data_IF_934440252282
#
_entry.id   IF_934440252282
#
_cell.length_a   1.000
_cell.length_b   1.000
_cell.length_c   1.000
_cell.angle_alpha   90.00
_cell.angle_beta   90.00
_cell.angle_gamma   90.00
#
_symmetry.space_group_name_H-M   'P 1'
#
loop_
_entity.id
_entity.type
_entity.pdbx_description
1 polymer ?
#
# COMPACT_ATOMS: atom_id res chain seq x y z
N UNK A 1 22.21 -7.99 27.08
CA UNK A 1 21.23 -9.08 27.57
C UNK A 1 21.40 -8.16 29.31
N UNK A 2 20.16 -7.50 29.45
CA UNK A 2 20.24 -7.25 30.98
C UNK A 2 19.22 -7.84 31.82
N UNK A 3 19.12 -8.08 33.00
CA UNK A 3 18.26 -9.19 34.19
C UNK A 3 16.61 -7.87 34.21
N UNK A 4 17.37 -6.80 34.06
CA UNK A 4 16.20 -5.46 34.21
C UNK A 4 15.11 -5.35 33.01
N UNK A 5 15.79 -5.72 31.63
CA UNK A 5 15.41 -5.08 30.32
C UNK A 5 13.91 -5.39 30.28
N UNK A 6 13.39 -6.03 30.84
CA UNK A 6 11.71 -6.21 30.87
C UNK A 6 11.16 -5.19 31.72
N UNK A 7 11.81 -4.71 32.74
CA UNK A 7 11.15 -3.66 33.53
C UNK A 7 11.11 -2.00 32.44
N UNK A 8 10.05 -1.42 32.81
CA UNK A 8 9.71 0.03 32.63
C UNK A 8 9.92 0.08 31.11
N UNK A 9 9.69 -1.14 30.29
CA UNK A 9 9.70 -0.37 28.64
C UNK A 9 11.42 -0.51 28.42
N UNK A 10 11.67 -1.22 29.15
CA UNK A 10 13.83 -0.61 28.87
C UNK A 10 14.23 -1.42 27.64
N UNK A 11 13.31 -2.73 27.16
CA UNK A 11 14.32 -3.23 25.96
C UNK A 11 13.25 -2.44 24.74
N UNK A 12 12.29 -1.91 24.93
CA UNK A 12 11.37 -1.28 23.78
C UNK A 12 12.28 -0.23 23.42
N UNK A 13 12.70 0.88 24.87
CA UNK A 13 12.91 2.06 24.44
C UNK A 13 14.42 1.92 23.53
N UNK A 14 15.08 0.62 24.01
CA UNK A 14 16.46 0.81 23.72
C UNK A 14 16.07 0.64 22.32
N UNK A 15 15.59 -0.70 21.69
CA UNK A 15 15.48 -1.01 20.07
C UNK A 15 14.90 0.05 19.74
N UNK A 16 14.12 1.20 20.16
CA UNK A 16 13.50 1.96 19.34
C UNK A 16 14.15 3.45 19.17
N UNK A 17 14.91 3.26 20.55
CA UNK A 17 16.63 4.20 20.21
C UNK A 17 17.96 3.53 19.27
N UNK A 18 17.90 2.66 18.95
CA UNK A 18 18.59 1.75 18.38
C UNK A 18 18.35 2.36 16.63
N UNK A 19 17.04 1.94 16.66
CA UNK A 19 16.61 2.44 15.06
C UNK A 19 16.41 3.91 14.86
N UNK A 20 16.23 4.65 16.01
CA UNK A 20 16.16 6.05 15.38
C UNK A 20 17.93 6.72 14.88
N UNK A 21 18.60 5.87 15.67
CA UNK A 21 20.47 6.27 15.73
C UNK A 21 20.45 5.82 14.38
N UNK A 22 20.35 4.31 14.17
CA UNK A 22 20.57 4.49 12.77
C UNK A 22 20.22 4.92 11.75
N UNK A 23 18.69 5.02 11.60
CA UNK A 23 17.97 5.98 10.58
C UNK A 23 18.69 7.08 10.46
N UNK A 24 18.92 7.83 11.88
CA UNK A 24 19.40 9.27 11.86
C UNK A 24 21.25 9.36 10.94
N UNK A 25 21.60 8.09 10.94
CA UNK A 25 23.36 7.75 10.69
C UNK A 25 23.50 8.78 9.98
N UNK A 26 24.68 9.43 9.86
CA UNK A 26 25.65 9.52 8.67
C UNK A 26 26.00 8.98 7.57
N UNK A 27 26.80 9.16 6.32
CA UNK A 27 27.42 8.52 5.31
C UNK A 27 28.71 7.22 6.18
N UNK A 28 29.30 8.13 6.82
CA UNK A 28 30.89 7.94 7.21
C UNK A 28 30.58 6.62 8.68
N UNK A 29 29.17 6.89 9.07
CA UNK A 29 28.42 5.72 9.74
C UNK A 29 28.35 4.17 9.39
N UNK A 30 28.43 4.10 8.15
CA UNK A 30 28.10 2.65 7.49
C UNK A 30 28.71 1.71 7.45
N UNK A 31 29.63 1.71 7.74
CA UNK A 31 30.31 0.59 8.42
C UNK A 31 29.95 0.29 9.84
N UNK A 32 29.75 0.77 10.84
CA UNK A 32 28.68 0.96 12.07
C UNK A 32 27.50 0.28 12.06
N UNK A 33 26.94 0.61 10.77
CA UNK A 33 25.52 -0.09 10.54
C UNK A 33 25.44 -1.24 10.09
N UNK A 34 26.50 -1.66 9.18
CA UNK A 34 26.53 -3.16 8.55
C UNK A 34 26.80 -3.60 9.66
N UNK A 35 27.85 -3.45 10.80
CA UNK A 35 28.28 -4.20 11.74
C UNK A 35 26.91 -4.70 12.62
N UNK A 36 26.09 -3.84 12.53
CA UNK A 36 24.95 -3.78 13.55
C UNK A 36 23.35 -4.29 12.91
N UNK A 37 23.40 -4.22 11.37
CA UNK A 37 22.98 -5.59 10.96
C UNK A 37 23.08 -6.87 10.89
N UNK A 38 24.52 -7.03 10.89
CA UNK A 38 25.13 -8.62 11.32
C UNK A 38 24.48 -9.08 12.30
N UNK A 39 24.75 -8.19 13.96
CA UNK A 39 23.98 -8.37 15.18
C UNK A 39 22.73 -8.24 15.09
N UNK A 40 21.85 -7.89 14.27
CA UNK A 40 20.28 -7.89 14.42
C UNK A 40 20.31 -9.14 13.99
N UNK A 41 20.40 -9.91 12.42
CA UNK A 41 20.46 -10.95 11.77
C UNK A 41 21.01 -12.03 13.25
N UNK A 42 21.91 -12.17 13.68
CA UNK A 42 22.17 -12.83 14.58
C UNK A 42 21.28 -13.16 15.34
N UNK A 43 20.94 -12.18 16.26
CA UNK A 43 19.58 -12.13 17.30
C UNK A 43 18.27 -12.87 17.03
N UNK A 44 18.27 -12.02 15.68
CA UNK A 44 16.69 -12.79 14.86
C UNK A 44 17.14 -14.33 14.92
N UNK A 45 18.00 -14.83 14.46
CA UNK A 45 17.99 -16.52 14.48
C UNK A 45 18.13 -17.00 15.50
N UNK A 46 19.00 -16.66 16.37
CA UNK A 46 18.75 -16.94 18.31
C UNK A 46 17.63 -17.26 18.67
N UNK A 47 16.69 -16.22 18.53
CA UNK A 47 15.12 -15.99 19.19
C UNK A 47 14.87 -16.78 18.15
N UNK A 48 14.92 -17.16 17.04
CA UNK A 48 13.88 -18.50 16.41
C UNK A 48 14.63 -19.89 17.10
N UNK A 49 15.53 -19.84 17.25
CA UNK A 49 15.78 -21.04 18.45
C UNK A 49 15.10 -21.39 19.53
N UNK A 50 15.13 -20.28 20.43
CA UNK A 50 14.42 -20.33 22.04
C UNK A 50 12.82 -20.63 21.94
N UNK A 51 12.87 -20.89 20.70
CA UNK A 51 10.65 -21.21 21.00
C UNK A 51 10.94 -22.59 21.59
N UNK A 52 12.03 -23.76 21.44
CA UNK A 52 12.05 -24.50 22.44
C UNK A 52 12.27 -24.68 24.15
N UNK A 53 12.05 -23.78 24.22
CA UNK A 53 12.38 -23.15 25.67
C UNK A 53 11.34 -22.28 26.32
N UNK A 54 9.86 -21.96 25.91
CA UNK A 54 9.14 -21.43 25.86
C UNK A 54 7.96 -22.10 26.62
N UNK A 55 8.11 -22.01 28.25
CA UNK A 55 7.52 -22.67 29.06
C UNK A 55 5.95 -22.50 29.82
N UNK A 56 6.08 -21.27 30.01
CA UNK A 56 4.70 -20.36 30.30
C UNK A 56 4.42 -19.42 28.90
N UNK A 57 2.86 -18.72 29.07
CA UNK A 57 2.51 -17.88 29.17
C UNK A 57 3.08 -16.06 28.47
N UNK A 58 3.87 -16.27 30.03
CA UNK A 58 4.50 -14.73 30.07
C UNK A 58 6.10 -14.83 29.25
N UNK A 59 6.67 -15.70 29.28
CA UNK A 59 7.45 -16.65 28.65
C UNK A 59 7.14 -15.99 26.95
N UNK A 60 6.11 -16.79 26.26
CA UNK A 60 5.44 -16.88 25.12
C UNK A 60 5.73 -15.10 24.51
N UNK A 61 4.82 -13.93 25.62
CA UNK A 61 4.60 -12.79 25.40
C UNK A 61 5.92 -12.07 25.11
N UNK A 62 6.87 -12.02 26.13
CA UNK A 62 8.29 -11.32 26.03
C UNK A 62 8.90 -11.87 24.61
N UNK A 63 8.51 -13.37 24.30
CA UNK A 63 9.28 -13.92 23.45
C UNK A 63 8.17 -13.27 22.07
N UNK A 64 7.45 -13.19 21.86
CA UNK A 64 6.72 -12.19 20.36
C UNK A 64 7.02 -10.90 20.72
N UNK A 65 7.21 -10.22 21.53
CA UNK A 65 7.44 -8.57 21.51
C UNK A 65 9.47 -8.39 21.19
N UNK A 66 9.72 -9.58 21.46
CA UNK A 66 11.74 -9.20 21.05
C UNK A 66 11.78 -9.88 19.54
N UNK A 67 10.33 -10.44 19.04
CA UNK A 67 10.24 -10.68 17.23
C UNK A 67 9.92 -9.86 16.70
N UNK A 68 8.85 -9.08 17.61
CA UNK A 68 8.05 -8.03 17.15
C UNK A 68 9.59 -6.47 16.84
N UNK A 69 10.36 -6.32 18.20
CA UNK A 69 11.26 -5.74 18.18
C UNK A 69 12.32 -5.58 16.84
N UNK A 70 12.78 -6.87 16.96
CA UNK A 70 13.95 -7.38 16.08
C UNK A 70 13.28 -6.76 14.50
N UNK A 71 12.04 -7.47 13.76
CA UNK A 71 11.28 -6.94 12.66
C UNK A 71 11.84 -5.51 12.52
N UNK A 72 10.80 -4.72 13.72
CA UNK A 72 11.13 -3.22 13.61
C UNK A 72 12.21 -2.73 13.24
N UNK A 73 13.21 -3.55 13.64
CA UNK A 73 14.41 -3.01 13.91
C UNK A 73 15.08 -3.53 12.27
N UNK A 74 15.03 -4.36 12.04
CA UNK A 74 15.46 -5.09 10.41
C UNK A 74 14.75 -4.27 9.77
N UNK A 75 13.85 -3.69 9.45
CA UNK A 75 13.00 -2.70 8.38
C UNK A 75 13.82 -1.21 8.91
N UNK A 76 14.69 -0.74 9.22
CA UNK A 76 15.01 0.51 9.67
C UNK A 76 16.89 -0.07 9.36
N UNK A 77 17.03 -1.09 9.52
CA UNK A 77 18.44 -1.33 8.86
C UNK A 77 18.30 -1.81 7.55
N UNK A 78 17.39 -2.16 7.02
CA UNK A 78 17.34 -2.53 5.56
C UNK A 78 17.00 -1.31 4.56
N UNK A 79 16.13 -0.32 5.49
CA UNK A 79 16.10 0.85 4.54
C UNK A 79 17.51 1.72 4.28
N UNK A 80 18.43 0.98 5.29
CA UNK A 80 19.99 1.88 5.37
C UNK A 80 21.03 0.84 4.53
N UNK A 81 21.02 0.08 4.70
CA UNK A 81 21.87 -0.86 3.79
C UNK A 81 22.06 -0.26 2.06
N UNK A 82 23.00 -0.50 1.67
CA UNK A 82 23.39 -0.54 -0.08
C UNK A 82 22.49 -1.68 0.09
N UNK A 83 22.37 -1.73 -1.74
CA UNK A 83 21.42 -2.85 -2.61
C UNK A 83 22.19 -4.19 -2.67
N UNK A 84 23.71 -3.60 -2.43
CA UNK A 84 24.72 -5.05 -2.65
C UNK A 84 24.71 -5.72 -1.10
N UNK A 85 24.74 -5.15 -0.36
CA UNK A 85 24.85 -5.80 0.84
C UNK A 85 23.52 -6.53 1.06
N UNK A 86 22.52 -5.87 0.77
CA UNK A 86 20.61 -6.04 0.85
C UNK A 86 20.84 -7.58 0.46
N UNK A 87 21.06 -7.62 -1.02
CA UNK A 87 21.53 -8.64 -1.76
C UNK A 87 21.96 -10.12 -1.07
N UNK A 88 22.79 -9.70 -0.28
CA UNK A 88 23.95 -10.69 0.29
C UNK A 88 22.99 -11.24 1.55
N UNK A 89 21.91 -10.35 2.28
CA UNK A 89 21.56 -10.79 3.66
C UNK A 89 20.35 -11.26 3.80
N UNK A 90 19.76 -11.09 2.10
CA UNK A 90 18.26 -11.23 1.56
C UNK A 90 17.90 -12.99 1.88
N UNK A 91 18.70 -13.74 1.37
CA UNK A 91 18.47 -14.72 1.76
C UNK A 91 18.65 -15.52 3.12
N UNK A 92 19.06 -15.10 4.04
CA UNK A 92 19.26 -15.03 5.54
C UNK A 92 17.92 -14.53 6.30
N UNK A 93 17.48 -13.44 5.90
CA UNK A 93 16.23 -12.66 6.23
C UNK A 93 15.16 -13.40 6.14
N UNK A 94 14.84 -13.96 4.50
CA UNK A 94 13.91 -14.37 4.04
C UNK A 94 13.78 -15.34 4.61
N UNK A 95 14.42 -16.58 4.98
CA UNK A 95 14.59 -17.94 5.76
C UNK A 95 14.13 -17.78 7.26
N UNK A 96 14.88 -16.60 7.75
CA UNK A 96 14.41 -16.13 9.04
C UNK A 96 12.94 -15.28 9.18
N UNK A 97 12.40 -14.62 8.19
CA UNK A 97 10.99 -14.44 8.29
C UNK A 97 10.12 -15.37 8.16
N UNK A 98 10.39 -16.25 7.01
CA UNK A 98 9.25 -17.78 6.52
C UNK A 98 9.71 -18.36 7.99
N UNK A 99 10.75 -19.01 8.30
CA UNK A 99 10.55 -19.93 9.78
C UNK A 99 9.52 -18.94 10.91
N UNK A 100 9.54 -17.76 11.06
CA UNK A 100 8.95 -16.86 12.24
C UNK A 100 7.50 -17.15 11.41
N UNK A 101 6.94 -16.82 10.17
CA UNK A 101 5.35 -17.17 10.08
C UNK A 101 4.72 -18.71 10.25
N UNK A 102 6.04 -19.79 10.38
CA UNK A 102 5.71 -21.18 10.95
C UNK A 102 5.30 -21.05 11.74
N UNK A 103 6.32 -20.62 12.57
CA UNK A 103 6.09 -20.88 14.27
C UNK A 103 4.95 -19.68 14.99
N UNK A 104 4.82 -18.63 14.67
CA UNK A 104 3.78 -17.90 15.58
C UNK A 104 2.30 -18.21 14.60
N UNK A 105 1.69 -18.78 14.24
CA UNK A 105 0.31 -19.19 13.71
C UNK A 105 -0.60 -18.54 14.20
N UNK A 106 -0.19 -17.99 15.89
CA UNK A 106 -1.38 -17.53 16.94
C UNK A 106 -1.27 -16.05 17.60
N UNK A 107 0.24 -15.75 16.84
CA UNK A 107 0.37 -14.14 17.52
C UNK A 107 0.30 -13.26 16.25
N UNK A 108 -1.01 -12.27 16.08
CA UNK A 108 -0.80 -11.01 15.05
C UNK A 108 -0.33 -10.45 14.78
N UNK A 109 0.13 -9.72 16.06
CA UNK A 109 0.99 -8.48 16.02
C UNK A 109 2.26 -8.97 15.62
N UNK A 110 3.05 -10.38 15.90
CA UNK A 110 4.65 -10.77 15.17
C UNK A 110 4.39 -10.95 13.54
N UNK A 111 2.98 -11.30 13.21
CA UNK A 111 2.84 -11.44 12.01
C UNK A 111 3.23 -9.99 10.88
N UNK A 112 2.18 -9.02 11.61
CA UNK A 112 2.06 -8.13 11.25
C UNK A 112 3.53 -6.78 10.65
N UNK A 113 4.21 -7.52 11.95
CA UNK A 113 5.63 -7.03 11.74
C UNK A 113 6.75 -7.83 10.89
N UNK A 114 6.36 -8.85 10.54
CA UNK A 114 6.77 -10.02 10.10
C UNK A 114 6.61 -9.34 8.33
N UNK A 115 5.28 -9.20 8.06
CA UNK A 115 5.01 -8.69 7.14
C UNK A 115 5.28 -7.43 6.32
N UNK A 116 5.31 -6.20 7.13
CA UNK A 116 6.31 -5.59 7.15
C UNK A 116 7.77 -5.42 6.99
N UNK A 117 8.20 -6.12 7.15
CA UNK A 117 9.60 -6.49 6.91
C UNK A 117 9.53 -7.54 5.94
N UNK A 118 9.13 -7.98 5.63
CA UNK A 118 9.16 -8.59 4.03
C UNK A 118 9.10 -6.99 3.03
N UNK A 119 8.06 -6.61 3.32
CA UNK A 119 7.35 -5.48 2.43
C UNK A 119 8.88 -4.42 2.27
N UNK A 120 9.31 -4.21 3.38
CA UNK A 120 10.97 -3.19 3.64
C UNK A 120 11.83 -4.30 2.44
N UNK A 121 11.77 -5.50 3.17
CA UNK A 121 12.95 -6.63 1.90
C UNK A 121 12.85 -6.28 0.14
N UNK A 122 11.25 -6.41 0.04
CA UNK A 122 10.77 -5.88 -1.52
C UNK A 122 10.83 -4.52 -1.80
N UNK A 123 11.24 -3.47 -1.40
CA UNK A 123 11.40 -2.05 -1.41
C UNK A 123 12.84 -2.22 -1.78
N UNK A 124 13.28 -2.66 -1.16
CA UNK A 124 14.98 -3.04 -1.12
C UNK A 124 15.51 -3.67 -2.47
N UNK A 125 15.02 -4.80 -2.64
CA UNK A 125 15.28 -5.87 -3.51
C UNK A 125 14.90 -5.73 -4.90
N UNK A 126 13.59 -4.83 -4.65
CA UNK A 126 13.19 -5.11 -5.96
C UNK A 126 12.02 -6.01 -6.57
N UNK A 127 12.93 -6.21 -8.16
CA UNK A 127 12.44 -7.64 -8.75
C UNK A 127 13.41 -8.75 -8.35
N UNK A 128 14.30 -8.49 -7.89
CA UNK A 128 15.61 -9.34 -7.71
C UNK A 128 14.67 -10.57 -6.20
N UNK A 129 13.58 -10.08 -5.71
CA UNK A 129 12.11 -10.64 -5.14
C UNK A 129 11.77 -11.74 -5.45
N UNK A 130 11.66 -11.62 -6.76
CA UNK A 130 10.50 -12.98 -7.46
C UNK A 130 11.47 -14.36 -7.39
N UNK A 131 12.62 -14.14 -7.03
CA UNK A 131 13.44 -15.85 -6.26
C UNK A 131 12.54 -16.48 -5.10
N UNK A 132 12.03 -15.46 -4.13
CA UNK A 132 11.42 -15.89 -3.36
C UNK A 132 9.52 -16.35 -3.21
N UNK A 133 9.22 -15.77 -4.35
CA UNK A 133 7.35 -15.92 -4.41
C UNK A 133 7.12 -17.34 -4.45
N UNK A 134 7.95 -17.96 -4.67
CA UNK A 134 7.17 -19.74 -4.49
C UNK A 134 6.89 -20.09 -3.27
N UNK A 135 8.21 -19.74 -2.72
CA UNK A 135 8.36 -20.07 -0.83
C UNK A 135 7.48 -19.57 -0.55
N UNK A 136 7.10 -18.28 -0.77
CA UNK A 136 6.24 -16.82 0.46
C UNK A 136 4.86 -16.77 -0.18
N UNK A 137 4.16 -17.37 -1.57
CA UNK A 137 3.07 -17.19 -1.57
C UNK A 137 2.01 -17.71 -0.60
N UNK A 138 2.26 -19.09 0.10
CA UNK A 138 1.40 -19.54 0.90
C UNK A 138 1.48 -18.83 2.53
N UNK A 139 2.29 -18.02 2.46
CA UNK A 139 2.31 -16.80 3.82
C UNK A 139 1.23 -15.87 3.61
N UNK A 140 1.67 -15.00 2.37
CA UNK A 140 0.72 -14.15 2.09
C UNK A 140 -0.61 -14.13 1.85
N UNK A 141 -0.76 -15.60 1.40
CA UNK A 141 -2.33 -16.24 1.07
C UNK A 141 -2.93 -16.29 2.86
N UNK A 142 -2.18 -16.74 3.76
CA UNK A 142 -2.69 -16.83 5.27
C UNK A 142 -3.11 -15.40 5.51
N UNK A 143 -1.84 -14.35 5.18
CA UNK A 143 -2.20 -13.20 5.77
C UNK A 143 -3.29 -12.27 5.03
N UNK A 144 -3.68 -12.59 3.99
CA UNK A 144 -4.90 -11.83 3.04
C UNK A 144 -6.32 -12.62 3.50
N UNK A 145 -6.21 -13.65 4.20
CA UNK A 145 -7.50 -14.65 4.40
C UNK A 145 -7.59 -14.38 6.29
N UNK A 146 -6.79 -13.97 6.83
CA UNK A 146 -7.13 -13.69 8.56
C UNK A 146 -7.74 -12.55 8.44
N UNK A 147 -8.94 -12.24 8.32
CA UNK A 147 -9.90 -11.13 8.12
C UNK A 147 -9.96 -10.82 9.72
N UNK A 148 -9.81 -11.74 10.66
CA UNK A 148 -10.19 -11.68 12.17
C UNK A 148 -8.97 -11.07 12.63
N UNK A 149 -8.00 -11.05 12.34
CA UNK A 149 -7.10 -9.97 12.87
C UNK A 149 -6.62 -8.62 11.63
N UNK A 150 -7.47 -7.74 11.68
CA UNK A 150 -7.36 -6.51 10.19
C UNK A 150 -6.14 -6.29 10.42
N UNK A 151 -5.34 -5.81 11.13
CA UNK A 151 -4.01 -5.33 11.13
C UNK A 151 -3.37 -6.44 10.25
N UNK A 152 -2.90 -7.56 10.56
CA UNK A 152 -2.61 -8.68 9.55
C UNK A 152 -2.47 -8.48 8.22
N UNK A 153 -4.35 -8.31 7.96
CA UNK A 153 -4.76 -8.30 6.40
C UNK A 153 -4.44 -7.10 6.08
N UNK A 154 -4.48 -6.03 6.65
CA UNK A 154 -4.00 -4.94 5.96
C UNK A 154 -2.57 -4.74 5.78
N UNK A 155 -1.89 -5.27 6.60
CA UNK A 155 -0.01 -5.21 6.34
C UNK A 155 0.17 -6.41 5.11
N UNK A 156 -1.00 -7.49 4.95
CA UNK A 156 -0.91 -8.04 3.64
C UNK A 156 -1.34 -8.03 2.67
N UNK A 157 -2.24 -6.51 2.58
CA UNK A 157 -3.13 -5.71 1.59
C UNK A 157 -1.85 -4.73 0.67
N UNK A 158 -1.11 -4.34 1.95
CA UNK A 158 -0.04 -3.27 1.70
C UNK A 158 1.17 -4.21 0.90
N UNK A 159 1.16 -5.10 1.57
CA UNK A 159 2.88 -6.07 0.40
C UNK A 159 2.43 -6.24 -0.94
N UNK A 160 0.92 -6.94 -0.78
CA UNK A 160 0.45 -6.71 -2.27
C UNK A 160 1.28 -5.67 -3.21
N UNK A 161 0.77 -4.52 -2.74
CA UNK A 161 1.06 -2.82 -3.38
C UNK A 161 2.63 -3.09 -3.85
N UNK A 162 3.06 -3.49 -2.87
CA UNK A 162 4.57 -3.44 -3.13
C UNK A 162 5.33 -4.09 -3.67
N UNK A 163 4.41 -5.82 -3.84
CA UNK A 163 4.96 -6.75 -4.88
C UNK A 163 4.64 -6.13 -6.48
N UNK A 164 3.77 -5.31 -6.54
CA UNK A 164 3.02 -4.99 -7.90
C UNK A 164 4.33 -3.96 -8.30
N UNK A 165 4.94 -2.81 -7.03
CA UNK A 165 5.56 -2.28 -7.77
C UNK A 165 7.31 -2.68 -7.90
N UNK A 166 7.57 -4.15 -7.43
CA UNK A 166 9.08 -4.21 -7.11
C UNK A 166 8.97 -5.11 -8.13
N UNK A 167 8.17 -6.16 -8.55
CA UNK A 167 8.18 -6.97 -9.59
C UNK A 167 7.40 -6.66 -10.90
N UNK A 168 6.48 -5.51 -10.63
CA UNK A 168 5.92 -5.46 -12.45
C UNK A 168 5.42 -6.13 -13.08
N UNK A 169 5.50 -6.75 -14.43
CA UNK A 169 4.46 -7.57 -15.05
C UNK A 169 5.02 -8.90 -14.30
N UNK A 170 5.90 -8.91 -13.80
CA UNK A 170 6.26 -10.94 -13.01
C UNK A 170 5.22 -10.76 -12.12
N UNK A 171 4.60 -10.22 -11.30
CA UNK A 171 3.73 -10.97 -10.37
C UNK A 171 2.45 -10.94 -11.18
N UNK A 172 2.01 -11.22 -12.79
CA UNK A 172 1.21 -11.68 -13.30
C UNK A 172 0.63 -13.20 -13.18
N UNK A 173 1.27 -14.56 -12.72
CA UNK A 173 0.87 -15.52 -12.36
C UNK A 173 0.90 -15.65 -11.07
N UNK A 174 0.83 -14.53 -9.75
CA UNK A 174 0.21 -14.96 -8.58
C UNK A 174 -0.58 -14.02 -8.62
N UNK A 175 -1.42 -13.38 -9.38
CA UNK A 175 -2.57 -12.39 -9.58
C UNK A 175 -3.49 -13.08 -9.59
N UNK A 176 -4.03 -13.80 -10.23
CA UNK A 176 -5.47 -14.96 -10.24
C UNK A 176 -5.85 -15.85 -8.86
N UNK A 177 -4.52 -15.81 -8.32
CA UNK A 177 -4.97 -16.18 -6.30
C UNK A 177 -4.56 -15.15 -5.64
N UNK A 178 -4.39 -13.62 -5.56
CA UNK A 178 -4.44 -12.26 -5.00
C UNK A 178 -5.79 -12.01 -5.38
N UNK A 179 -6.48 -11.80 -6.18
CA UNK A 179 -7.79 -10.92 -6.78
C UNK A 179 -8.84 -11.92 -6.48
N UNK A 180 -8.62 -13.00 -6.12
CA UNK A 180 -9.66 -13.91 -5.84
C UNK A 180 -9.72 -13.70 -4.34
N UNK A 181 -8.85 -13.63 -3.00
CA UNK A 181 -8.56 -13.44 -2.03
C UNK A 181 -9.42 -11.84 -1.68
N UNK A 182 -8.70 -10.85 -2.56
CA UNK A 182 -9.00 -9.71 -2.56
C UNK A 182 -10.46 -9.27 -2.36
N UNK A 183 -11.42 -9.94 -3.59
CA UNK A 183 -12.66 -9.93 -3.50
C UNK A 183 -13.32 -10.80 -3.01
N UNK A 184 -12.98 -12.18 -2.43
CA UNK A 184 -13.72 -12.58 -1.39
C UNK A 184 -13.55 -12.05 -0.19
N UNK A 185 -12.83 -10.96 0.56
CA UNK A 185 -12.99 -10.08 1.47
C UNK A 185 -13.74 -8.90 1.52
N UNK A 186 -13.69 -8.48 0.16
CA UNK A 186 -14.97 -7.12 0.33
C UNK A 186 -16.15 -7.41 0.06
N UNK A 187 -16.54 -9.49 -0.57
CA UNK A 187 -17.82 -10.19 -0.37
C UNK A 187 -17.84 -10.52 1.09
N UNK A 188 -17.21 -10.17 1.96
CA UNK A 188 -17.24 -10.87 3.35
C UNK A 188 -17.72 -9.41 4.78
N UNK A 189 -18.74 -9.21 4.94
CA UNK A 189 -19.52 -8.28 6.04
C UNK A 189 -18.95 -8.22 6.79
N UNK A 190 -17.88 -9.25 7.64
CA UNK A 190 -17.27 -9.26 8.82
C UNK A 190 -16.05 -9.01 9.01
N UNK A 191 -15.28 -8.25 7.74
CA UNK A 191 -13.93 -7.72 7.64
C UNK A 191 -14.54 -6.42 8.25
N UNK A 192 -13.17 -5.91 8.80
CA UNK A 192 -13.06 -4.72 9.55
C UNK A 192 -13.16 -3.48 8.59
N UNK A 193 -13.59 -2.45 8.34
CA UNK A 193 -14.19 -1.21 7.61
C UNK A 193 -12.72 -1.12 6.83
N UNK A 194 -11.69 -0.76 7.58
CA UNK A 194 -10.43 -0.22 7.36
C UNK A 194 -9.39 -0.72 5.93
N UNK A 195 -10.07 -2.45 6.23
CA UNK A 195 -9.82 -2.98 4.81
C UNK A 195 -9.95 -2.60 3.56
N UNK A 196 -11.07 -2.67 3.53
CA UNK A 196 -11.89 -1.87 2.62
C UNK A 196 -11.13 -0.73 0.99
N UNK A 197 -10.91 0.11 2.13
CA UNK A 197 -10.20 1.20 1.19
C UNK A 197 -8.88 0.31 0.49
N UNK A 198 -8.06 -0.02 1.87
CA UNK A 198 -6.77 -0.60 1.11
C UNK A 198 -6.90 -1.90 -0.05
N UNK A 199 -7.76 -2.78 -0.36
CA UNK A 199 -7.69 -3.26 -1.35
C UNK A 199 -8.37 -2.60 -2.38
N UNK A 200 -9.36 -1.43 -1.93
CA UNK A 200 -9.07 -0.77 -3.55
C UNK A 200 -8.34 0.02 -4.17
N UNK A 201 -7.34 0.61 -3.11
CA UNK A 201 -6.33 1.04 -3.52
C UNK A 201 -5.43 0.01 -4.38
N UNK A 202 -5.16 -1.27 -4.11
CA UNK A 202 -4.24 -2.48 -4.41
C UNK A 202 -4.56 -2.98 -5.81
N UNK A 203 -5.94 -2.43 -5.77
CA UNK A 203 -6.62 -3.18 -7.20
C UNK A 203 -6.26 -1.78 -8.10
N UNK A 204 -5.87 -0.81 -7.97
CA UNK A 204 -4.84 0.42 -8.83
C UNK A 204 -3.62 -0.15 -9.14
N UNK A 205 -2.83 -0.69 -8.02
CA UNK A 205 -1.41 -1.11 -8.12
C UNK A 205 -1.04 -2.17 -8.87
N UNK A 206 -1.96 -3.33 -8.96
CA UNK A 206 -2.05 -4.73 -9.87
C UNK A 206 -2.80 -4.02 -11.44
N UNK A 207 -3.62 -3.16 -11.43
CA UNK A 207 -3.73 -2.98 -13.00
C UNK A 207 -2.86 -1.94 -13.29
N UNK A 208 -1.61 -1.41 -12.57
CA UNK A 208 -0.86 -0.44 -12.88
C UNK A 208 0.55 -1.83 -13.80
N UNK A 209 0.86 -2.75 -12.16
CA UNK A 209 1.73 -3.40 -12.57
C UNK A 209 1.42 -4.72 -13.85
N UNK A 210 -0.18 -4.58 -14.09
CA UNK A 210 -0.30 -5.89 -15.20
C UNK A 210 -1.02 -5.48 -16.41
N UNK A 211 -1.00 -4.35 -16.23
CA UNK A 211 -1.64 -3.31 -17.46
C UNK A 211 -2.67 -4.04 -18.34
N UNK A 212 -2.57 -4.78 -19.96
CA UNK A 212 -3.97 -5.13 -20.13
C UNK A 212 -4.13 -6.51 -19.82
N UNK A 213 -3.14 -6.97 -18.82
CA UNK A 213 -4.00 -8.42 -18.13
C UNK A 213 -4.89 -8.19 -17.05
N UNK A 214 -5.26 -7.05 -17.01
CA UNK A 214 -6.58 -6.34 -15.97
C UNK A 214 -7.16 -6.53 -16.61
N UNK A 215 -7.83 -7.02 -17.72
CA UNK A 215 -9.03 -6.55 -18.37
C UNK A 215 -10.00 -8.06 -18.00
N UNK A 216 -9.25 -9.10 -17.38
CA UNK A 216 -9.97 -10.20 -16.78
C UNK A 216 -10.19 -9.82 -15.78
N UNK A 217 -10.11 -9.01 -14.84
CA UNK A 217 -10.91 -8.43 -13.50
C UNK A 217 -11.87 -7.26 -13.77
N UNK A 218 -11.82 -6.22 -14.80
CA UNK A 218 -12.10 -5.21 -15.37
C UNK A 218 -13.59 -5.04 -14.52
N UNK A 219 -13.93 -5.88 -15.31
CA UNK A 219 -15.48 -5.87 -14.98
C UNK A 219 -16.02 -6.00 -13.60
N UNK A 220 -15.65 -6.66 -13.05
CA UNK A 220 -16.30 -7.24 -11.43
C UNK A 220 -15.66 -5.74 -10.22
N UNK A 221 -13.80 -5.14 -11.24
CA UNK A 221 -13.31 -4.45 -10.37
C UNK A 221 -13.89 -2.81 -10.51
N UNK A 222 -14.65 -2.58 -11.98
CA UNK A 222 -15.67 -1.40 -11.78
C UNK A 222 -16.90 -1.14 -11.01
N UNK A 223 -17.28 -2.56 -11.14
CA UNK A 223 -18.91 -2.60 -10.54
C UNK A 223 -18.19 -2.63 -8.88
N UNK A 224 -17.82 -3.37 -8.24
CA UNK A 224 -17.27 -3.14 -6.99
C UNK A 224 -16.75 -1.51 -6.91
N UNK A 225 -15.89 -0.56 -7.43
CA UNK A 225 -15.62 0.86 -7.58
C UNK A 225 -16.81 2.11 -7.42
N UNK A 226 -17.83 1.30 -8.36
CA UNK A 226 -19.22 1.74 -8.59
C UNK A 226 -19.53 1.87 -7.35
N UNK A 227 -20.09 0.71 -6.89
CA UNK A 227 -20.73 0.39 -5.49
C UNK A 227 -19.94 1.45 -4.11
N UNK A 228 -18.59 1.42 -3.96
CA UNK A 228 -18.10 1.64 -3.08
C UNK A 228 -18.01 3.37 -3.18
N UNK A 229 -17.85 4.06 -4.10
CA UNK A 229 -17.91 5.52 -4.82
C UNK A 229 -19.19 5.63 -4.28
N UNK A 230 -20.33 5.53 -4.11
CA UNK A 230 -21.69 5.89 -3.86
C UNK A 230 -21.86 5.53 -2.22
N UNK A 231 -21.32 4.93 -1.53
CA UNK A 231 -21.06 4.78 0.01
C UNK A 231 -21.52 5.94 0.69
N UNK A 232 -22.47 6.20 1.94
CA UNK A 232 -22.69 7.27 2.39
C UNK A 232 -23.11 7.24 3.79
N UNK A 233 -22.50 8.25 4.88
CA UNK A 233 -22.67 7.61 6.15
C UNK A 233 -22.85 8.44 6.95
N UNK A 234 -23.19 8.83 7.90
CA UNK A 234 -24.08 9.61 8.78
C UNK A 234 -22.74 11.13 9.16
N UNK A 235 -22.86 12.09 8.48
CA UNK A 235 -22.04 13.06 9.06
C UNK A 235 -22.19 13.68 9.98
N UNK A 236 -22.41 13.29 10.98
CA UNK A 236 -22.62 13.86 12.92
C UNK A 236 -21.56 12.92 13.26
N UNK A 237 -20.70 11.53 12.90
CA UNK A 237 -20.11 10.94 13.69
C UNK A 237 -18.77 11.02 12.75
N UNK A 238 -17.53 11.55 13.45
CA UNK A 238 -16.75 12.10 12.41
C UNK A 238 -15.66 11.16 12.33
N UNK A 239 -15.99 10.03 12.66
CA UNK A 239 -15.05 8.57 12.54
C UNK A 239 -15.49 7.91 11.36
N UNK A 240 -16.71 7.89 10.81
CA UNK A 240 -17.52 7.65 10.07
C UNK A 240 -17.20 8.47 8.43
N UNK A 241 -16.61 9.79 8.86
CA UNK A 241 -16.50 10.77 8.03
C UNK A 241 -15.16 11.03 7.84
N UNK A 242 -14.31 10.33 8.85
CA UNK A 242 -12.54 10.05 8.26
C UNK A 242 -12.81 8.70 7.38
N UNK A 243 -13.49 7.79 7.51
CA UNK A 243 -13.93 6.90 6.88
C UNK A 243 -14.31 6.74 5.58
N UNK A 244 -15.51 7.56 5.47
CA UNK A 244 -15.29 8.04 4.14
C UNK A 244 -14.69 8.46 3.06
N UNK A 245 -13.79 9.34 3.91
CA UNK A 245 -12.59 9.91 3.02
C UNK A 245 -11.49 9.11 2.35
N UNK A 246 -11.06 7.81 4.01
CA UNK A 246 -10.00 7.07 3.12
C UNK A 246 -10.79 6.15 1.69
N UNK A 247 -12.15 5.46 1.89
CA UNK A 247 -13.06 5.01 1.10
C UNK A 247 -12.40 5.77 -0.48
N UNK A 248 -12.95 6.85 -0.35
CA UNK A 248 -12.91 7.78 -1.78
C UNK A 248 -11.43 7.79 -2.00
N UNK A 249 -10.93 8.18 -1.19
CA UNK A 249 -9.27 8.05 -1.78
C UNK A 249 -9.20 6.60 -2.49
N UNK A 250 -9.29 5.65 -1.56
CA UNK A 250 -8.91 4.24 -2.06
C UNK A 250 -9.53 3.68 -3.77
N UNK A 251 -10.92 4.39 -3.63
CA UNK A 251 -11.79 4.41 -5.01
C UNK A 251 -10.76 5.45 -6.30
N UNK A 252 -10.54 6.74 -6.22
CA UNK A 252 -9.49 7.58 -6.96
C UNK A 252 -8.59 6.98 -7.46
N UNK A 253 -7.78 6.53 -6.08
CA UNK A 253 -6.79 5.54 -6.61
C UNK A 253 -6.40 4.27 -7.11
N UNK A 254 -7.53 3.92 -7.24
CA UNK A 254 -7.95 2.28 -7.91
C UNK A 254 -8.19 2.98 -9.49
N UNK A 255 -8.95 4.14 -9.85
CA UNK A 255 -9.26 4.64 -10.92
C UNK A 255 -8.04 4.58 -11.13
N UNK A 256 -7.36 5.72 -11.18
CA UNK A 256 -6.34 6.02 -11.48
C UNK A 256 -4.99 4.72 -12.07
N UNK A 257 -4.92 4.19 -11.35
CA UNK A 257 -4.02 2.89 -11.67
C UNK A 257 -4.79 2.06 -12.71
N UNK A 258 -6.52 2.13 -12.88
CA UNK A 258 -6.72 1.40 -13.58
C UNK A 258 -6.42 2.19 -15.16
N UNK A 259 -6.90 3.59 -15.26
CA UNK A 259 -7.06 4.56 -16.39
C UNK A 259 -5.07 4.45 -16.63
N UNK A 260 -4.51 4.64 -15.96
CA UNK A 260 -2.91 4.54 -16.14
C UNK A 260 -2.71 2.95 -16.84
N UNK A 261 -2.62 2.16 -15.93
CA UNK A 261 -2.66 0.52 -16.79
C UNK A 261 -2.92 0.35 -17.75
N UNK A 262 -4.03 0.49 -18.28
CA UNK A 262 -4.50 0.58 -19.75
C UNK A 262 -3.80 1.52 -20.76
N UNK A 263 -4.02 2.10 -20.34
CA UNK A 263 -3.05 3.95 -21.15
C UNK A 263 -1.91 3.25 -21.98
N UNK A 264 -1.01 2.43 -20.73
CA UNK A 264 0.25 2.40 -21.06
C UNK A 264 1.28 3.00 -21.02
N UNK A 265 2.17 3.35 -20.97
CA UNK A 265 3.45 4.10 -20.95
C UNK A 265 4.08 5.00 -22.00
N UNK A 266 3.49 4.42 -23.46
CA UNK A 266 3.81 4.71 -24.29
C UNK A 266 3.16 5.84 -25.01
N UNK A 267 3.76 7.22 -25.95
CA UNK A 267 3.31 8.37 -26.41
C UNK A 267 1.38 8.48 -27.09
N UNK A 268 1.49 7.34 -27.22
CA UNK A 268 0.14 6.92 -27.70
C UNK A 268 -1.18 6.30 -27.08
N UNK A 269 -2.35 6.54 -26.60
CA UNK A 269 -3.05 6.10 -26.08
C UNK A 269 -3.37 4.66 -26.15
N UNK A 270 -2.91 3.69 -25.00
CA UNK A 270 -3.19 2.40 -25.94
C UNK A 270 -5.18 1.78 -26.33
N UNK A 271 -5.75 1.41 -26.87
CA UNK A 271 -6.84 0.51 -27.20
C UNK A 271 -7.38 0.61 -26.17
N UNK A 272 -7.16 -0.31 -25.04
CA UNK A 272 -7.59 -0.62 -23.56
C UNK A 272 -8.52 -0.19 -22.82
N UNK A 273 -7.76 1.08 -23.44
CA UNK A 273 -8.48 2.38 -22.02
C UNK A 273 -10.24 2.57 -22.38
N UNK A 274 -10.78 2.26 -23.73
CA UNK A 274 -11.46 2.67 -24.54
C UNK A 274 -12.12 1.77 -23.21
N UNK A 275 -12.12 0.43 -23.00
CA UNK A 275 -12.98 -0.46 -22.34
C UNK A 275 -13.67 0.39 -20.83
N UNK A 276 -12.78 1.57 -20.26
CA UNK A 276 -13.33 2.25 -19.18
C UNK A 276 -14.05 3.68 -19.37
N UNK A 277 -13.55 3.70 -20.77
CA UNK A 277 -14.65 5.28 -21.59
C UNK A 277 -16.10 5.13 -21.09
N UNK A 278 -16.87 4.10 -20.93
CA UNK A 278 -18.39 4.17 -20.63
C UNK A 278 -18.25 4.78 -18.89
N UNK A 279 -17.18 4.84 -18.37
CA UNK A 279 -17.61 4.80 -16.91
C UNK A 279 -17.10 6.01 -16.50
N UNK A 280 -16.50 7.15 -17.55
CA UNK A 280 -16.00 8.26 -17.38
C UNK A 280 -16.99 9.41 -16.95
N UNK A 281 -18.46 9.33 -17.02
CA UNK A 281 -19.39 9.95 -16.71
C UNK A 281 -19.72 9.98 -15.48
N UNK A 282 -19.68 8.55 -14.79
CA UNK A 282 -19.90 8.44 -13.57
C UNK A 282 -18.54 8.48 -12.29
N UNK A 283 -17.45 8.24 -13.44
CA UNK A 283 -16.50 9.16 -12.52
C UNK A 283 -15.91 10.59 -12.15
N UNK A 284 -16.73 11.21 -13.23
CA UNK A 284 -16.55 12.96 -13.18
C UNK A 284 -17.53 13.03 -11.88
N UNK A 285 -18.76 12.99 -11.82
CA UNK A 285 -20.08 12.63 -11.18
C UNK A 285 -20.00 11.85 -9.55
N UNK A 286 -18.70 11.16 -9.89
CA UNK A 286 -18.35 11.46 -8.33
C UNK A 286 -17.13 12.42 -7.47
N UNK A 287 -16.40 12.60 -8.74
CA UNK A 287 -15.41 13.46 -7.95
C UNK A 287 -16.35 15.04 -8.17
N UNK A 288 -17.13 14.86 -8.54
CA UNK A 288 -18.23 16.50 -8.44
C UNK A 288 -18.98 16.29 -7.50
N UNK A 289 -19.81 15.33 -6.72
CA UNK A 289 -19.99 14.81 -5.35
C UNK A 289 -19.18 15.40 -4.33
N UNK A 290 -17.93 14.46 -4.38
CA UNK A 290 -16.88 14.84 -3.29
C UNK A 290 -16.77 16.36 -3.43
N UNK A 291 -16.78 17.38 -4.39
CA UNK A 291 -16.38 18.63 -4.82
C UNK A 291 -17.23 19.37 -3.66
N UNK A 292 -18.85 19.19 -3.86
CA UNK A 292 -19.94 19.58 -3.10
C UNK A 292 -19.40 19.10 -2.01
N UNK A 293 -19.04 18.14 -0.95
CA UNK A 293 -18.96 17.81 -0.01
C UNK A 293 -17.70 18.93 1.03
N UNK A 294 -18.23 19.26 1.60
CA UNK A 294 -17.53 20.49 2.52
C UNK A 294 -16.10 19.52 3.63
N UNK A 295 -16.17 18.29 3.79
CA UNK A 295 -16.06 17.38 4.87
C UNK A 295 -14.59 16.57 4.57
N UNK A 296 -14.17 17.04 2.43
CA UNK A 296 -13.44 16.55 2.08
C UNK A 296 -11.48 16.48 2.26
N UNK A 297 -10.75 15.97 2.46
CA UNK A 297 -9.04 15.63 2.82
C UNK A 297 -8.64 16.51 1.85
N UNK A 298 -7.44 16.92 2.25
CA UNK A 298 -6.43 17.47 1.03
C UNK A 298 -6.17 16.39 0.63
N UNK A 299 -5.83 14.98 0.87
CA UNK A 299 -5.91 13.64 -0.09
C UNK A 299 -6.40 13.02 -0.84
N UNK A 300 -7.91 13.36 -1.12
CA UNK A 300 -9.28 13.04 -1.34
C UNK A 300 -8.71 14.10 -2.54
N UNK A 301 -8.54 15.62 -2.60
CA UNK A 301 -8.84 16.55 -3.30
C UNK A 301 -7.17 16.08 -4.25
N UNK A 302 -5.75 16.18 -3.69
CA UNK A 302 -4.87 15.31 -4.40
C UNK A 302 -5.47 13.98 -5.50
N UNK A 303 -6.07 13.48 -5.08
CA UNK A 303 -6.32 12.15 -5.23
C UNK A 303 -7.10 11.95 -6.86
N UNK A 304 -8.72 13.47 -6.60
CA UNK A 304 -9.26 13.43 -7.27
C UNK A 304 -8.56 14.53 -8.66
N UNK A 305 -7.61 15.59 -8.15
CA UNK A 305 -6.79 16.31 -9.16
C UNK A 305 -6.12 15.04 -10.40
N UNK A 306 -5.65 14.68 -9.85
CA UNK A 306 -5.13 13.36 -9.85
C UNK A 306 -5.75 12.54 -11.16
N UNK A 307 -6.46 12.08 -10.95
CA UNK A 307 -7.35 11.48 -11.53
C UNK A 307 -8.03 12.32 -13.17
N UNK A 308 -8.40 13.55 -12.75
CA UNK A 308 -9.12 14.38 -14.01
C UNK A 308 -8.04 14.48 -14.62
N UNK A 309 -6.53 14.66 -14.34
CA UNK A 309 -5.57 14.61 -15.47
C UNK A 309 -5.38 13.65 -16.03
N UNK A 310 -5.23 12.46 -15.27
CA UNK A 310 -5.06 11.00 -16.16
C UNK A 310 -6.51 10.99 -17.28
N UNK A 311 -7.64 10.94 -16.80
CA UNK A 311 -9.03 11.11 -17.85
C UNK A 311 -8.89 12.04 -18.75
N UNK A 312 -8.14 13.11 -18.71
CA UNK A 312 -7.73 14.11 -19.75
C UNK A 312 -6.18 13.86 -20.29
N UNK A 313 -5.71 13.07 -20.37
CA UNK A 313 -4.59 12.37 -21.21
C UNK A 313 -4.90 10.79 -21.63
N UNK A 314 -5.87 10.52 -21.35
CA UNK A 314 -6.34 9.38 -21.81
C UNK A 314 -7.40 9.13 -22.67
N UNK A 315 -8.42 10.41 -22.41
CA UNK A 315 -10.02 10.32 -23.33
C UNK A 315 -9.91 11.61 -23.95
N UNK A 316 -8.82 12.68 -24.06
CA UNK A 316 -8.78 14.16 -24.27
C UNK A 316 -10.13 14.84 -24.50
N UNK A 317 -10.42 15.58 -25.35
CA UNK A 317 -11.46 16.41 -25.52
C UNK A 317 -12.41 16.32 -25.18
N UNK A 318 -13.73 14.99 -24.67
CA UNK A 318 -14.68 14.72 -24.69
C UNK A 318 -14.57 14.93 -23.27
N UNK A 319 -13.57 14.80 -22.19
CA UNK A 319 -13.26 14.87 -20.71
C UNK A 319 -13.50 16.40 -20.29
N UNK A 320 -13.26 17.25 -21.32
CA UNK A 320 -13.47 18.79 -21.27
C UNK A 320 -14.46 19.41 -21.04
N UNK A 321 -15.57 18.77 -21.83
CA UNK A 321 -17.18 19.10 -22.19
C UNK A 321 -17.61 18.57 -20.87
N UNK A 322 -17.42 17.38 -20.60
CA UNK A 322 -18.15 16.64 -19.31
C UNK A 322 -17.07 17.67 -17.72
N UNK A 323 -15.98 17.84 -17.44
CA UNK A 323 -15.86 18.59 -16.49
C UNK A 323 -16.05 20.13 -16.54
N UNK A 324 -17.06 20.44 -17.82
CA UNK A 324 -16.96 22.30 -17.68
C UNK A 324 -18.37 22.24 -17.45
N UNK A 325 -19.24 21.41 -17.73
CA UNK A 325 -20.67 20.88 -17.29
C UNK A 325 -20.63 20.64 -15.44
N UNK A 326 -19.90 20.20 -14.76
CA UNK A 326 -19.59 20.52 -13.55
C UNK A 326 -18.98 21.45 -12.45
N UNK A 327 -19.34 22.13 -12.75
CA UNK A 327 -18.78 23.57 -11.95
C UNK A 327 -18.13 23.28 -10.80
N UNK A 328 -18.03 22.52 -9.45
CA UNK A 328 -17.70 21.72 -8.65
C UNK A 328 -16.18 21.73 -8.92
N UNK A 329 -16.30 20.94 -9.44
CA UNK A 329 -14.55 20.18 -9.79
C UNK A 329 -13.70 21.49 -10.65
N UNK A 330 -14.48 22.29 -10.79
CA UNK A 330 -13.04 23.83 -10.64
C UNK A 330 -12.94 24.07 -9.49
N UNK A 331 -13.82 24.22 -8.77
CA UNK A 331 -13.96 24.87 -7.42
C UNK A 331 -12.60 24.03 -6.46
N UNK A 332 -12.60 22.70 -6.90
CA UNK A 332 -12.10 21.46 -5.76
C UNK A 332 -10.28 21.76 -6.44
N UNK A 333 -10.37 22.30 -7.92
CA UNK A 333 -8.77 22.21 -8.49
C UNK A 333 -8.63 23.98 -8.02
N UNK A 334 -10.04 24.97 -7.84
CA UNK A 334 -9.23 25.96 -7.52
C UNK A 334 -8.62 25.61 -5.80
N UNK A 335 -9.61 25.30 -5.11
CA UNK A 335 -9.09 24.56 -3.65
C UNK A 335 -7.63 24.06 -3.93
N UNK A 336 -7.39 22.84 -4.21
CA UNK A 336 -5.97 22.20 -4.42
C UNK A 336 -5.15 22.81 -4.77
N UNK A 337 -5.27 23.77 -5.49
CA UNK A 337 -4.07 24.73 -5.76
C UNK A 337 -3.61 25.91 -4.75
N UNK A 338 -4.43 25.88 -4.11
CA UNK A 338 -4.01 26.93 -2.86
C UNK A 338 -3.97 26.40 -1.46
N UNK A 339 -3.81 24.94 -1.51
CA UNK A 339 -3.43 23.78 -0.52
C UNK A 339 -2.21 24.25 0.30
N UNK A 340 -1.94 23.89 1.29
CA UNK A 340 -0.79 23.86 2.08
C UNK A 340 0.09 22.35 1.69
N UNK A 341 -0.50 21.38 1.41
CA UNK A 341 -0.40 20.10 1.36
C UNK A 341 0.48 20.34 -0.16
N UNK A 342 1.75 19.92 -0.05
CA UNK A 342 2.49 19.51 -1.89
C UNK A 342 1.67 19.22 -2.65
N UNK A 343 1.35 17.56 -2.21
CA UNK A 343 1.13 16.82 -3.10
C UNK A 343 -0.36 17.42 -4.06
N UNK A 344 -1.15 18.05 -3.02
CA UNK A 344 -2.79 18.42 -3.45
C UNK A 344 -2.25 19.87 -4.91
N UNK A 345 -1.30 20.13 -4.19
CA UNK A 345 -1.28 21.55 -5.06
C UNK A 345 -0.74 21.27 -6.16
N UNK A 346 0.45 20.82 -6.25
CA UNK A 346 0.85 19.79 -7.32
C UNK A 346 0.26 18.93 -8.71
N UNK A 347 -0.55 18.21 -8.10
CA UNK A 347 -1.52 17.99 -9.03
C UNK A 347 -2.28 18.11 -9.14
N UNK A 348 -3.23 19.62 -8.90
CA UNK A 348 -4.62 20.66 -8.91
C UNK A 348 -3.46 21.38 -10.52
N UNK A 349 -2.57 21.99 -9.87
CA UNK A 349 -2.00 22.75 -11.00
C UNK A 349 -1.88 21.94 -12.17
N UNK A 350 -1.08 20.59 -12.28
CA UNK A 350 -1.20 19.81 -13.13
C UNK A 350 -2.43 19.22 -14.16
N UNK A 351 -3.44 19.09 -13.40
CA UNK A 351 -4.53 18.63 -14.23
C UNK A 351 -5.56 20.01 -14.62
N UNK A 352 -5.19 21.36 -14.23
CA UNK A 352 -5.81 22.52 -14.47
C UNK A 352 -5.01 22.93 -16.06
N UNK A 353 -3.47 22.60 -15.91
CA UNK A 353 -2.85 22.58 -17.18
C UNK A 353 -3.61 21.69 -18.81
N UNK A 354 -3.50 20.23 -18.00
CA UNK A 354 -4.05 19.24 -18.98
C UNK A 354 -5.42 19.34 -19.58
N UNK A 355 -6.20 20.04 -18.81
CA UNK A 355 -7.36 20.88 -19.38
C UNK A 355 -7.62 22.37 -20.16
N UNK A 356 -6.06 23.33 -19.88
CA UNK A 356 -6.25 24.05 -20.53
C UNK A 356 -5.20 23.61 -21.65
N UNK A 357 -4.88 22.14 -22.15
CA UNK A 357 -4.05 21.82 -23.43
C UNK A 357 -5.36 21.80 -23.82
N UNK A 358 -6.14 20.92 -23.53
CA UNK A 358 -7.37 20.30 -24.21
C UNK A 358 -8.28 21.41 -24.70
N UNK A 359 -8.81 22.20 -24.19
CA UNK A 359 -9.02 23.91 -24.59
C UNK A 359 -8.09 24.34 -25.62
N UNK A 360 -7.17 24.21 -25.90
CA UNK A 360 -6.27 25.31 -26.49
C UNK A 360 -5.94 24.05 -28.05
N UNK A 361 -6.14 22.72 -28.11
CA UNK A 361 -6.14 22.07 -29.34
C UNK A 361 -7.20 22.32 -29.88
N UNK A 362 -6.93 22.33 -31.69
CA UNK A 362 -7.74 23.06 -32.35
C UNK A 362 -8.82 21.73 -32.27
#
# INVERSE_FOLDING_TARGET
DRPDGHQNNLRSSAYESLMEIVKNSAKDCYPAVQKTTLVIMERLQQVLQMESHIQSTSDRIQFNDLQSLLCATLQNVLRKVQHQDALQISEVVMASLLRMFQSTAGSGGVQEDALMAVSTLVEVLGGEFLKYMEAFKPFLGIGLKNYAEYQVCLAAVGLVGDLCRALQSNILPFCDEVMQLLLENLGNENVHRSVKPQILSVFGDIALAIGGEFKKYLEVVLNTLQQASQAQVDKSDYDMVDYLNELREGCLEAYTGIVQGLKGDQENVHPDVMLVQPRVEFILSFIDHIAGDEDHTDGVVACAAGLIGDLCTAFGKDVLKLVEARPMIHELLTEGRRSKTNKAKTLATWATKELRKLKNQA
#
